data_IF_702231869689
#
_entry.id   IF_702231869689
#
_cell.length_a   1.000
_cell.length_b   1.000
_cell.length_c   1.000
_cell.angle_alpha   90.00
_cell.angle_beta   90.00
_cell.angle_gamma   90.00
#
_symmetry.space_group_name_H-M   'P 1'
#
loop_
_entity.id
_entity.type
_entity.pdbx_description
1 polymer ?
#
# COMPACT_ATOMS: atom_id res chain seq x y z
N UNK A 1 -139.96 48.87 37.29
CA UNK A 1 -139.68 48.25 36.34
C UNK A 1 -138.14 48.47 35.77
N UNK A 2 -137.44 49.81 36.57
CA UNK A 2 -136.11 50.06 36.68
C UNK A 2 -135.63 49.08 36.95
N UNK A 3 -135.76 48.07 38.22
CA UNK A 3 -134.48 47.47 38.89
C UNK A 3 -134.37 45.92 37.29
N UNK A 4 -135.32 45.54 36.55
CA UNK A 4 -134.74 44.71 35.79
C UNK A 4 -134.16 45.33 34.45
N UNK A 5 -134.20 46.42 33.86
CA UNK A 5 -133.27 47.06 33.47
C UNK A 5 -131.70 46.86 34.20
N UNK A 6 -131.52 47.49 35.11
CA UNK A 6 -130.20 47.25 35.28
C UNK A 6 -129.92 45.89 35.76
N UNK A 7 -130.83 44.92 35.80
CA UNK A 7 -130.02 43.22 35.56
C UNK A 7 -129.96 42.96 34.41
N UNK A 8 -130.66 43.46 33.67
CA UNK A 8 -130.21 43.53 32.01
C UNK A 8 -128.73 43.84 31.68
N UNK A 9 -128.58 45.36 31.95
CA UNK A 9 -127.21 46.10 31.64
C UNK A 9 -126.05 44.97 32.67
N UNK A 10 -126.32 45.01 33.78
CA UNK A 10 -125.18 44.13 33.98
C UNK A 10 -125.26 42.16 33.67
N UNK A 11 -126.11 42.32 32.75
CA UNK A 11 -125.85 40.39 32.57
C UNK A 11 -125.40 41.15 30.93
N UNK A 12 -125.54 41.92 30.33
CA UNK A 12 -124.58 42.08 28.93
C UNK A 12 -123.42 42.73 29.55
N UNK A 13 -123.02 43.51 30.45
CA UNK A 13 -121.63 43.52 31.00
C UNK A 13 -120.88 42.25 31.40
N UNK A 14 -121.43 41.19 31.61
CA UNK A 14 -120.66 40.13 32.27
C UNK A 14 -120.68 39.47 31.06
N UNK A 15 -121.52 39.40 29.98
CA UNK A 15 -121.60 38.89 28.69
C UNK A 15 -120.60 39.08 27.99
N UNK A 16 -120.35 40.38 27.62
CA UNK A 16 -119.11 41.29 27.38
C UNK A 16 -117.61 40.77 27.91
N UNK A 17 -117.84 40.65 29.10
CA UNK A 17 -116.60 40.24 29.62
C UNK A 17 -116.27 38.84 29.82
N UNK A 18 -116.80 38.01 29.76
CA UNK A 18 -117.36 36.44 29.58
C UNK A 18 -116.59 35.78 28.14
N UNK A 19 -116.59 36.96 26.90
CA UNK A 19 -116.72 37.03 25.69
C UNK A 19 -115.06 36.93 25.39
N UNK A 20 -114.45 38.15 26.00
CA UNK A 20 -113.61 38.76 26.28
C UNK A 20 -112.33 37.52 26.60
N UNK A 21 -112.89 37.10 27.91
CA UNK A 21 -111.97 36.01 28.74
C UNK A 21 -112.02 34.71 27.97
N UNK A 22 -112.94 34.19 26.85
CA UNK A 22 -112.94 32.90 26.71
C UNK A 22 -112.02 33.37 25.15
N UNK A 23 -112.28 34.92 24.72
CA UNK A 23 -111.48 34.67 23.67
C UNK A 23 -109.90 34.54 24.10
N UNK A 24 -109.57 35.03 25.37
CA UNK A 24 -108.05 34.90 25.84
C UNK A 24 -107.74 33.45 25.86
N UNK A 25 -108.96 32.53 26.54
CA UNK A 25 -108.50 31.51 26.60
C UNK A 25 -108.18 30.60 25.38
N UNK A 26 -109.11 30.79 24.40
CA UNK A 26 -109.48 29.96 22.77
C UNK A 26 -107.66 30.65 22.47
N UNK A 27 -107.18 31.62 22.99
CA UNK A 27 -105.69 31.92 21.81
C UNK A 27 -104.60 31.58 22.86
N UNK A 28 -104.69 31.59 23.80
CA UNK A 28 -103.94 31.05 24.80
C UNK A 28 -103.75 29.38 24.70
N UNK A 29 -104.73 28.78 24.62
CA UNK A 29 -104.95 27.48 24.47
C UNK A 29 -104.14 26.89 22.60
N UNK A 30 -104.48 27.56 21.88
CA UNK A 30 -103.96 27.87 20.36
C UNK A 30 -101.88 28.14 20.29
N UNK A 31 -102.01 29.33 21.35
CA UNK A 31 -100.43 29.48 21.41
C UNK A 31 -100.08 28.01 22.03
N UNK A 32 -100.61 27.14 23.08
CA UNK A 32 -99.93 26.00 23.54
C UNK A 32 -99.98 24.85 23.44
N UNK A 33 -100.77 24.97 22.28
CA UNK A 33 -101.02 23.86 21.33
C UNK A 33 -99.73 23.89 20.13
N UNK A 34 -99.95 24.96 19.65
CA UNK A 34 -98.34 25.66 18.79
C UNK A 34 -97.06 25.03 18.64
N UNK A 35 -97.25 25.65 20.45
CA UNK A 35 -96.00 25.74 20.94
C UNK A 35 -95.34 24.22 21.40
N UNK A 36 -96.62 23.06 21.75
CA UNK A 36 -96.79 21.59 21.77
C UNK A 36 -96.12 21.29 20.38
N UNK A 37 -96.73 21.43 19.56
CA UNK A 37 -96.41 20.98 18.40
C UNK A 37 -94.83 21.18 17.74
N UNK A 38 -94.88 22.40 17.54
CA UNK A 38 -92.91 22.77 17.98
C UNK A 38 -92.14 22.10 18.58
N UNK A 39 -92.43 21.55 19.81
CA UNK A 39 -91.58 20.41 20.94
C UNK A 39 -91.71 19.04 20.00
N UNK A 40 -92.50 18.93 19.59
CA UNK A 40 -92.90 17.50 19.27
C UNK A 40 -92.02 16.97 17.59
N UNK A 41 -92.19 18.38 16.77
CA UNK A 41 -91.36 18.65 16.08
C UNK A 41 -89.84 18.36 16.26
N UNK A 42 -89.45 19.22 17.06
CA UNK A 42 -87.53 19.29 17.25
C UNK A 42 -87.43 18.07 17.98
N UNK A 43 -88.53 17.30 18.97
CA UNK A 43 -88.08 15.67 19.19
C UNK A 43 -88.12 15.49 18.38
N UNK A 44 -88.60 14.56 17.02
CA UNK A 44 -88.48 14.12 15.94
C UNK A 44 -87.65 14.18 15.32
N UNK A 45 -86.79 15.58 15.07
CA UNK A 45 -86.28 16.16 14.40
C UNK A 45 -84.80 16.00 15.25
N UNK A 46 -84.52 16.04 15.91
CA UNK A 46 -83.34 15.61 17.26
C UNK A 46 -83.00 13.65 17.05
N UNK A 47 -84.60 12.97 16.77
CA UNK A 47 -84.22 12.02 16.52
C UNK A 47 -83.09 11.35 15.36
N UNK A 48 -83.26 12.43 14.34
CA UNK A 48 -82.17 12.42 13.24
C UNK A 48 -80.46 12.55 13.50
N UNK A 49 -79.71 11.54 13.83
CA UNK A 49 -78.85 11.99 14.15
C UNK A 49 -78.26 13.19 13.92
N UNK A 50 -77.99 13.92 15.17
CA UNK A 50 -76.70 14.63 14.57
C UNK A 50 -75.18 13.78 15.06
N UNK A 51 -74.87 13.80 13.83
CA UNK A 51 -73.65 13.30 13.37
C UNK A 51 -72.45 14.44 14.06
N UNK A 52 -72.09 14.20 15.13
CA UNK A 52 -71.15 15.13 15.51
C UNK A 52 -69.62 14.58 15.02
N UNK A 53 -69.72 14.82 13.83
CA UNK A 53 -68.30 14.06 13.22
C UNK A 53 -67.94 15.19 12.54
N UNK A 54 -67.07 16.02 12.90
CA UNK A 54 -66.87 17.27 11.71
C UNK A 54 -65.38 16.86 11.12
N UNK A 55 -65.12 15.97 10.22
CA UNK A 55 -63.60 16.23 9.52
C UNK A 55 -62.75 17.49 9.14
N UNK A 56 -62.08 17.82 10.44
CA UNK A 56 -61.51 18.58 10.92
C UNK A 56 -60.41 18.92 9.63
N UNK A 57 -59.83 17.69 9.18
CA UNK A 57 -58.69 17.66 8.07
C UNK A 57 -58.77 16.44 7.92
N UNK A 58 -59.15 16.50 6.16
CA UNK A 58 -59.16 14.94 5.23
C UNK A 58 -57.92 14.60 4.64
N UNK A 59 -57.11 13.06 5.12
CA UNK A 59 -56.40 12.42 5.07
C UNK A 59 -55.73 12.67 3.89
N UNK A 60 -54.72 13.58 3.74
CA UNK A 60 -54.15 13.78 1.82
C UNK A 60 -52.99 12.42 1.38
N UNK A 61 -53.30 12.12 0.45
CA UNK A 61 -52.39 10.91 0.39
C UNK A 61 -51.03 11.78 0.07
N UNK A 62 -49.92 11.04 1.05
CA UNK A 62 -48.58 11.78 1.11
C UNK A 62 -48.00 11.38 -0.47
N UNK A 63 -47.51 13.20 -0.90
CA UNK A 63 -46.81 13.10 -1.97
C UNK A 63 -45.50 12.73 -2.07
N UNK A 64 -45.35 11.77 -1.12
CA UNK A 64 -43.68 10.95 -1.27
C UNK A 64 -43.71 10.70 0.09
N UNK A 65 -42.55 9.45 0.12
CA UNK A 65 -42.31 8.43 1.56
C UNK A 65 -41.63 9.77 2.96
N UNK A 66 -42.42 9.72 3.79
CA UNK A 66 -42.38 10.84 5.18
C UNK A 66 -41.28 10.53 5.48
N UNK A 67 -40.57 9.50 5.59
CA UNK A 67 -39.71 8.98 6.63
C UNK A 67 -39.19 7.13 5.66
N UNK A 68 -38.00 6.93 5.41
CA UNK A 68 -36.59 7.62 5.85
C UNK A 68 -36.30 8.85 4.57
N UNK A 69 -36.03 9.84 4.99
CA UNK A 69 -35.35 10.73 4.39
C UNK A 69 -34.33 10.40 3.12
N UNK A 70 -33.81 9.48 2.26
CA UNK A 70 -33.06 9.12 1.49
C UNK A 70 -32.18 9.49 1.50
N UNK A 71 -31.90 11.14 0.96
CA UNK A 71 -31.05 11.92 0.24
C UNK A 71 -30.25 12.37 1.25
N UNK A 72 -30.62 12.65 2.57
CA UNK A 72 -29.94 12.89 4.09
C UNK A 72 -29.22 11.91 4.72
N UNK A 73 -30.62 10.77 4.89
CA UNK A 73 -29.21 9.22 5.00
C UNK A 73 -28.34 9.29 4.42
N UNK A 74 -28.17 9.11 2.86
CA UNK A 74 -27.21 8.83 2.07
C UNK A 74 -26.30 10.17 2.09
N UNK A 75 -26.47 11.50 2.11
CA UNK A 75 -25.41 12.20 2.62
C UNK A 75 -24.45 12.10 3.69
N UNK A 76 -25.22 11.92 5.11
CA UNK A 76 -24.56 11.67 6.28
C UNK A 76 -23.68 10.40 6.12
N UNK A 77 -24.40 9.53 5.84
CA UNK A 77 -23.74 7.90 5.54
C UNK A 77 -22.21 8.29 4.88
N UNK A 78 -22.58 9.15 3.68
CA UNK A 78 -21.28 9.13 2.66
C UNK A 78 -20.12 10.01 3.33
N UNK A 79 -20.97 10.90 4.19
CA UNK A 79 -19.63 11.39 4.97
C UNK A 79 -19.01 10.90 6.18
N UNK A 80 -19.80 9.70 6.90
CA UNK A 80 -18.79 9.49 7.95
C UNK A 80 -18.05 8.05 7.34
N UNK A 81 -18.77 7.60 6.20
CA UNK A 81 -18.17 6.54 5.62
C UNK A 81 -16.66 6.98 4.94
N UNK A 82 -16.53 8.31 4.65
CA UNK A 82 -15.30 9.16 3.83
C UNK A 82 -14.58 9.47 5.31
N UNK A 83 -14.81 9.58 6.61
CA UNK A 83 -14.37 10.09 7.46
C UNK A 83 -13.59 8.82 8.12
N UNK A 84 -14.29 7.88 8.10
CA UNK A 84 -13.88 6.36 8.88
C UNK A 84 -12.68 5.58 7.34
N UNK A 85 -12.85 6.08 6.20
CA UNK A 85 -11.69 5.84 5.15
C UNK A 85 -10.85 6.10 5.58
N UNK A 86 -10.68 7.63 5.09
CA UNK A 86 -9.43 8.64 5.53
C UNK A 86 -8.68 8.44 7.18
N UNK A 87 -9.79 8.17 8.04
CA UNK A 87 -9.19 7.60 9.45
C UNK A 87 -8.28 6.42 8.92
N UNK A 88 -9.19 5.53 8.70
CA UNK A 88 -8.39 3.84 8.63
C UNK A 88 -7.15 4.02 7.79
N UNK A 89 -7.01 4.61 6.48
CA UNK A 89 -5.76 5.11 6.00
C UNK A 89 -5.22 5.93 6.53
N UNK A 90 -4.86 6.72 7.54
CA UNK A 90 -3.76 7.52 8.40
C UNK A 90 -3.74 6.43 9.72
N UNK A 91 -4.33 5.81 9.73
CA UNK A 91 -3.81 4.30 11.09
C UNK A 91 -3.07 3.37 10.35
N UNK A 92 -3.36 2.84 9.08
CA UNK A 92 -2.42 1.57 8.66
C UNK A 92 -1.46 2.54 8.06
N UNK A 93 -1.25 3.83 7.80
CA UNK A 93 -0.07 4.60 7.52
C UNK A 93 0.42 4.85 8.71
N UNK A 94 0.27 5.19 10.09
CA UNK A 94 0.94 4.96 10.91
C UNK A 94 1.48 3.61 11.36
N UNK A 95 0.59 2.57 11.28
CA UNK A 95 0.87 1.30 11.74
C UNK A 95 2.38 0.80 11.06
N UNK A 96 2.24 1.12 9.31
CA UNK A 96 3.53 0.73 8.76
C UNK A 96 4.82 1.54 9.16
N UNK A 97 5.32 0.65 9.88
CA UNK A 97 6.64 0.47 10.54
C UNK A 97 7.86 0.82 9.29
N UNK A 98 8.13 0.75 8.52
CA UNK A 98 8.86 0.11 7.36
C UNK A 98 9.78 1.39 7.25
N UNK A 99 11.27 0.73 6.68
CA UNK A 99 11.95 1.69 5.66
C UNK A 99 11.48 2.29 4.82
N UNK A 100 11.08 4.00 4.27
CA UNK A 100 11.15 4.19 3.17
C UNK A 100 11.61 5.20 2.35
N UNK A 101 12.00 6.44 3.63
CA UNK A 101 12.96 7.13 3.41
C UNK A 101 14.92 6.82 3.75
N UNK A 102 15.29 8.33 3.02
CA UNK A 102 17.03 8.19 3.47
C UNK A 102 16.80 8.41 4.30
N UNK A 103 16.34 9.87 5.36
CA UNK A 103 16.40 10.04 6.24
C UNK A 103 16.07 8.87 7.45
N UNK A 104 14.87 8.17 7.48
CA UNK A 104 14.90 7.24 8.15
C UNK A 104 15.72 6.67 8.98
N UNK A 105 16.75 6.05 7.49
CA UNK A 105 18.21 5.20 7.56
C UNK A 105 19.18 6.15 8.77
N UNK A 106 19.40 7.30 8.00
CA UNK A 106 20.17 7.67 8.99
C UNK A 106 20.34 8.56 10.31
N UNK A 107 19.15 8.38 11.01
CA UNK A 107 18.11 8.61 12.31
C UNK A 107 18.34 7.22 12.63
N UNK A 108 18.28 6.15 12.32
CA UNK A 108 18.04 5.00 12.82
C UNK A 108 19.97 4.44 12.87
N UNK A 109 20.87 4.81 11.67
CA UNK A 109 21.81 4.10 11.52
C UNK A 109 23.12 5.48 11.13
N UNK A 110 23.61 5.77 12.54
CA UNK A 110 24.87 6.84 11.93
C UNK A 110 25.47 6.58 11.01
N UNK A 111 25.19 6.10 9.67
CA UNK A 111 25.82 5.83 8.50
C UNK A 111 24.95 6.20 7.41
N UNK A 112 26.13 6.50 6.46
CA UNK A 112 25.41 7.23 5.41
C UNK A 112 24.37 5.84 4.23
N UNK A 113 23.64 6.28 3.31
CA UNK A 113 23.02 6.20 2.24
C UNK A 113 24.20 5.79 1.15
N UNK A 114 24.39 4.84 0.83
CA UNK A 114 25.45 4.57 0.04
C UNK A 114 24.65 4.39 -1.93
N UNK A 115 23.72 4.15 -1.74
CA UNK A 115 23.19 4.58 -2.80
C UNK A 115 21.49 4.40 -3.00
N UNK A 116 20.77 4.26 -3.76
CA UNK A 116 19.23 4.05 -4.28
C UNK A 116 19.07 3.33 -4.73
N UNK A 117 18.08 2.21 -5.25
CA UNK A 117 18.13 1.26 -6.09
C UNK A 117 16.53 0.84 -6.57
N UNK A 118 16.32 1.45 -7.82
CA UNK A 118 15.45 1.33 -8.40
C UNK A 118 14.28 0.48 -8.30
N UNK A 119 12.43 0.58 -7.99
CA UNK A 119 12.35 -0.93 -7.81
C UNK A 119 11.61 -1.17 -9.80
N UNK A 120 12.28 -2.09 -10.19
CA UNK A 120 11.85 -2.87 -11.65
C UNK A 120 10.69 -2.97 -11.74
N UNK A 121 9.55 -2.34 -12.36
CA UNK A 121 7.81 -2.35 -12.31
C UNK A 121 7.98 -3.60 -13.54
N UNK A 122 7.45 -4.38 -13.53
CA UNK A 122 6.48 -5.34 -14.46
C UNK A 122 6.06 -4.92 -16.23
N UNK A 123 6.16 -3.36 -16.52
CA UNK A 123 5.87 -2.55 -17.50
C UNK A 123 7.51 -2.59 -17.71
N UNK A 124 8.45 -2.20 -16.97
CA UNK A 124 9.78 -2.02 -17.81
C UNK A 124 10.12 -3.48 -18.16
N UNK A 125 10.05 -4.53 -17.67
CA UNK A 125 10.69 -6.16 -17.84
C UNK A 125 9.64 -6.16 -19.45
N UNK A 126 8.04 -5.91 -19.96
CA UNK A 126 7.86 -5.91 -21.13
C UNK A 126 8.65 -5.13 -22.29
N UNK A 127 9.27 -4.04 -22.11
CA UNK A 127 9.93 -3.58 -22.84
C UNK A 127 11.61 -3.75 -23.61
N UNK A 128 11.64 -5.16 -23.06
CA UNK A 128 13.04 -5.14 -23.00
C UNK A 128 13.15 -6.70 -23.53
N UNK A 129 12.16 -7.55 -23.88
CA UNK A 129 12.08 -8.85 -24.56
C UNK A 129 12.28 -9.68 -24.33
N UNK A 130 12.67 -10.00 -22.89
CA UNK A 130 13.06 -10.87 -22.26
C UNK A 130 11.40 -12.05 -21.67
N UNK A 131 11.47 -13.07 -22.65
CA UNK A 131 10.32 -14.25 -22.35
C UNK A 131 11.31 -14.84 -21.43
N UNK A 132 11.19 -14.92 -20.34
CA UNK A 132 11.45 -15.92 -19.23
C UNK A 132 11.26 -15.53 -17.65
N UNK A 133 11.39 -16.28 -17.01
CA UNK A 133 11.31 -16.39 -15.49
C UNK A 133 11.47 -15.07 -14.99
N UNK A 134 10.98 -14.38 -14.27
CA UNK A 134 11.12 -13.19 -13.72
C UNK A 134 11.86 -13.13 -12.61
N UNK A 135 12.30 -14.01 -11.81
CA UNK A 135 13.83 -13.66 -10.93
C UNK A 135 15.02 -13.73 -11.15
N UNK A 136 15.01 -14.49 -12.59
CA UNK A 136 16.76 -14.87 -12.86
C UNK A 136 16.85 -13.53 -13.89
N UNK A 137 16.27 -12.97 -14.10
CA UNK A 137 17.18 -11.35 -15.27
C UNK A 137 17.09 -10.67 -14.67
N UNK A 138 16.75 -10.09 -13.20
CA UNK A 138 17.54 -9.34 -12.20
C UNK A 138 18.80 -9.13 -11.04
N UNK A 139 19.40 -9.90 -11.12
CA UNK A 139 20.51 -10.63 -10.78
C UNK A 139 21.82 -9.93 -11.17
N UNK A 140 21.27 -10.02 -12.34
CA UNK A 140 22.73 -9.44 -13.31
C UNK A 140 22.29 -8.58 -14.56
N UNK A 141 21.19 -7.80 -13.94
CA UNK A 141 20.63 -6.62 -14.91
C UNK A 141 21.00 -5.72 -15.55
N UNK A 142 22.50 -5.16 -15.30
CA UNK A 142 23.34 -4.11 -15.71
C UNK A 142 24.27 -4.61 -16.76
N UNK A 143 24.39 -6.11 -16.59
CA UNK A 143 24.87 -6.98 -17.73
C UNK A 143 24.03 -6.62 -18.73
N UNK A 144 22.69 -6.99 -18.87
CA UNK A 144 21.83 -7.27 -19.91
C UNK A 144 21.40 -5.71 -20.61
N UNK A 145 21.52 -5.03 -19.77
CA UNK A 145 20.86 -3.59 -19.95
C UNK A 145 21.96 -1.97 -18.91
N UNK A 146 22.84 -1.93 -19.88
CA UNK A 146 24.05 -0.91 -19.20
C UNK A 146 23.23 0.38 -19.26
N UNK A 147 22.65 0.90 -19.98
CA UNK A 147 21.60 2.41 -20.34
C UNK A 147 20.60 2.36 -19.53
N UNK A 148 19.81 1.34 -18.44
CA UNK A 148 18.73 1.49 -17.25
C UNK A 148 19.56 2.35 -15.99
N UNK A 149 18.19 2.67 -15.68
CA UNK A 149 18.29 3.20 -14.24
C UNK A 149 18.50 2.62 -13.29
N UNK A 150 18.68 1.60 -13.37
CA UNK A 150 19.65 0.07 -12.34
C UNK A 150 20.78 0.20 -12.82
N UNK A 151 21.21 0.51 -13.64
CA UNK A 151 22.72 0.11 -13.73
C UNK A 151 23.36 1.87 -13.39
N UNK A 152 22.71 2.59 -13.70
CA UNK A 152 23.05 3.89 -13.59
C UNK A 152 23.30 4.04 -11.95
N UNK A 153 22.27 3.63 -11.18
CA UNK A 153 22.53 3.84 -9.91
C UNK A 153 23.36 2.79 -9.06
N UNK A 154 23.60 1.48 -9.82
CA UNK A 154 24.51 0.69 -9.15
C UNK A 154 26.05 1.38 -9.45
N UNK A 155 26.15 2.43 -10.76
CA UNK A 155 27.20 3.22 -10.52
C UNK A 155 27.47 3.99 -9.59
N UNK A 156 26.67 4.99 -9.66
CA UNK A 156 26.48 5.33 -8.51
C UNK A 156 27.21 5.28 -7.37
N UNK A 157 26.83 3.93 -6.66
CA UNK A 157 26.52 2.89 -5.13
C UNK A 157 27.92 2.45 -5.58
N UNK A 158 28.14 2.55 -6.64
CA UNK A 158 30.09 2.21 -7.21
C UNK A 158 30.99 3.13 -6.43
N UNK A 159 30.42 4.55 -7.12
CA UNK A 159 31.21 5.72 -7.10
C UNK A 159 31.00 6.41 -5.40
N UNK A 160 30.20 5.53 -4.81
CA UNK A 160 29.93 6.34 -3.22
C UNK A 160 30.82 5.50 -2.51
N UNK A 161 31.20 4.32 -3.15
CA UNK A 161 32.15 3.06 -2.05
C UNK A 161 33.26 3.31 -2.73
N UNK A 162 33.87 3.95 -3.86
CA UNK A 162 35.55 4.81 -4.10
C UNK A 162 35.46 5.52 -2.81
N UNK A 163 34.87 6.39 -2.44
CA UNK A 163 34.89 7.53 -1.56
C UNK A 163 34.02 7.13 -0.22
N UNK A 164 34.12 5.58 0.11
CA UNK A 164 33.52 4.75 1.63
C UNK A 164 34.65 4.91 2.24
N UNK A 165 36.03 4.93 1.92
CA UNK A 165 37.12 4.88 2.83
C UNK A 165 38.15 5.80 2.86
N UNK A 166 39.19 6.33 3.31
CA UNK A 166 40.39 6.86 3.06
C UNK A 166 41.79 6.07 1.78
N UNK A 167 41.79 5.39 2.11
CA UNK A 167 42.42 4.54 1.01
C UNK A 167 41.47 3.64 -0.30
N UNK A 168 39.83 4.29 -0.68
CA UNK A 168 39.16 4.12 -1.63
C UNK A 168 38.32 3.44 -1.19
N UNK A 169 37.55 2.17 -2.20
CA UNK A 169 36.69 1.26 -1.82
C UNK A 169 37.59 0.29 -1.47
N UNK A 170 36.79 -0.81 0.16
CA UNK A 170 37.78 -2.06 0.33
C UNK A 170 37.58 -3.32 -0.97
N UNK A 171 38.82 -3.99 -0.59
CA UNK A 171 38.47 -4.98 -1.03
C UNK A 171 37.65 -5.99 -1.39
N UNK A 172 37.73 -6.33 0.02
CA UNK A 172 36.12 -7.55 0.59
C UNK A 172 35.45 -6.75 1.00
N UNK A 173 34.32 -6.79 0.25
CA UNK A 173 32.75 -6.13 0.94
C UNK A 173 31.51 -7.63 0.63
N UNK A 174 31.54 -7.94 2.06
CA UNK A 174 30.11 -8.22 1.82
C UNK A 174 28.32 -7.43 2.17
N UNK A 175 27.24 -8.41 1.44
CA UNK A 175 26.47 -8.02 1.51
C UNK A 175 25.79 -8.52 2.52
N UNK A 176 24.74 -7.80 3.22
CA UNK A 176 24.12 -8.64 4.07
C UNK A 176 22.28 -7.97 3.87
N UNK A 177 21.49 -8.30 4.68
CA UNK A 177 20.28 -7.89 5.03
C UNK A 177 19.60 -8.21 6.42
N UNK A 178 18.37 -7.29 6.88
CA UNK A 178 17.77 -7.56 7.72
C UNK A 178 17.29 -8.71 7.97
N UNK A 179 16.37 -9.53 6.91
CA UNK A 179 15.07 -10.38 6.85
C UNK A 179 15.24 -10.53 5.44
N UNK A 180 15.00 -12.09 4.93
CA UNK A 180 14.88 -12.36 3.35
C UNK A 180 14.26 -11.48 2.48
N UNK A 181 15.42 -11.46 1.44
CA UNK A 181 14.15 -10.95 0.08
C UNK A 181 14.41 -9.48 0.75
N UNK A 182 15.07 -8.71 0.69
CA UNK A 182 15.48 -7.57 0.86
C UNK A 182 16.35 -6.76 -0.72
N UNK A 183 16.92 -8.20 -1.53
CA UNK A 183 17.63 -7.73 -2.54
C UNK A 183 19.15 -8.21 -2.19
N UNK A 184 19.97 -8.35 -1.49
CA UNK A 184 21.27 -8.37 -0.77
C UNK A 184 21.99 -8.76 -1.99
N UNK A 185 21.50 -10.50 -2.09
CA UNK A 185 22.21 -11.16 -3.65
C UNK A 185 22.60 -10.15 -5.27
N UNK A 186 20.62 -9.53 -5.13
CA UNK A 186 20.71 -8.57 -6.27
C UNK A 186 21.72 -7.47 -6.23
N UNK A 187 21.67 -7.15 -5.05
CA UNK A 187 22.74 -5.91 -4.56
C UNK A 187 24.47 -6.12 -4.92
N UNK A 188 24.48 -7.56 -4.53
CA UNK A 188 25.93 -7.86 -4.76
C UNK A 188 26.14 -8.55 -6.40
N UNK A 189 25.33 -9.23 -6.84
CA UNK A 189 25.74 -9.47 -7.92
C UNK A 189 25.60 -8.24 -9.43
N UNK A 190 24.73 -7.42 -9.32
CA UNK A 190 25.21 -6.40 -10.56
C UNK A 190 26.06 -4.97 -9.52
N UNK A 191 26.36 -5.09 -8.83
CA UNK A 191 27.41 -4.17 -8.04
C UNK A 191 28.87 -4.50 -8.48
N UNK A 192 28.82 -6.03 -8.27
CA UNK A 192 30.03 -7.27 -9.04
C UNK A 192 30.28 -7.22 -10.79
N UNK A 193 28.86 -6.91 -11.38
CA UNK A 193 29.00 -6.38 -12.74
C UNK A 193 29.73 -5.57 -13.36
N UNK A 194 29.15 -4.42 -12.52
CA UNK A 194 29.58 -3.06 -12.68
C UNK A 194 30.72 -2.93 -12.96
N UNK A 195 31.18 -3.01 -11.30
CA UNK A 195 32.91 -3.35 -11.03
C UNK A 195 33.56 -3.75 -12.39
N UNK A 196 33.06 -5.48 -12.57
CA UNK A 196 33.50 -5.82 -13.85
C UNK A 196 34.05 -5.36 -14.98
N UNK A 197 32.38 -4.81 -15.08
CA UNK A 197 32.34 -3.91 -16.57
C UNK A 197 33.38 -2.91 -16.70
N UNK A 198 34.05 -1.95 -15.74
CA UNK A 198 35.42 -1.35 -15.54
C UNK A 198 36.41 -1.89 -15.34
N UNK A 199 36.76 -2.68 -16.14
CA UNK A 199 37.53 -3.50 -16.23
C UNK A 199 38.59 -4.10 -14.34
N UNK A 200 37.73 -4.17 -13.62
CA UNK A 200 38.37 -4.99 -12.41
C UNK A 200 38.30 -5.90 -12.45
N UNK A 201 39.14 -6.90 -11.87
CA UNK A 201 39.26 -8.49 -11.84
C UNK A 201 38.15 -8.27 -10.25
N UNK A 202 37.15 -9.12 -10.59
CA UNK A 202 36.17 -9.61 -9.80
C UNK A 202 35.46 -10.52 -8.65
N UNK A 203 35.72 -11.41 -7.53
CA UNK A 203 34.87 -12.41 -7.33
C UNK A 203 33.78 -12.03 -6.75
N UNK A 204 32.49 -12.72 -7.24
CA UNK A 204 31.49 -13.23 -6.52
C UNK A 204 31.12 -14.04 -5.70
N UNK A 205 31.27 -13.83 -4.04
CA UNK A 205 31.07 -15.51 -3.73
C UNK A 205 29.27 -15.67 -2.93
N UNK A 206 28.91 -16.88 -3.25
CA UNK A 206 27.61 -17.41 -2.39
C UNK A 206 28.07 -17.92 -0.94
N UNK A 207 27.65 -17.03 0.22
CA UNK A 207 28.03 -17.53 1.51
C UNK A 207 26.72 -17.83 1.79
N UNK A 208 25.35 -17.81 1.32
CA UNK A 208 23.94 -17.85 1.72
C UNK A 208 24.03 -19.41 1.41
N UNK A 209 24.94 -20.14 2.84
CA UNK A 209 24.98 -21.76 2.71
C UNK A 209 23.59 -22.14 2.60
N UNK A 210 22.68 -20.93 3.28
CA UNK A 210 21.08 -21.94 3.68
C UNK A 210 20.37 -21.94 2.34
N UNK A 211 20.33 -20.69 1.91
CA UNK A 211 19.72 -20.47 0.62
C UNK A 211 20.45 -19.70 -0.39
N UNK A 212 21.26 -21.00 -0.84
CA UNK A 212 22.24 -19.85 -1.99
C UNK A 212 21.54 -19.90 -3.27
N UNK A 213 21.77 -18.67 -4.04
CA UNK A 213 21.03 -18.33 -5.32
C UNK A 213 21.86 -17.96 -6.74
N UNK A 214 23.26 -18.15 -6.55
CA UNK A 214 24.26 -17.18 -7.41
C UNK A 214 23.95 -18.11 -8.34
N UNK A 215 24.23 -19.58 -7.99
CA UNK A 215 24.68 -20.65 -9.25
C UNK A 215 23.33 -20.71 -10.00
N UNK A 216 21.92 -20.53 -9.48
CA UNK A 216 20.59 -20.37 -10.58
C UNK A 216 20.71 -19.23 -11.10
N UNK A 217 20.97 -18.27 -10.68
CA UNK A 217 21.20 -16.66 -11.61
C UNK A 217 21.78 -16.78 -12.28
N UNK A 218 23.03 -17.33 -12.30
CA UNK A 218 23.89 -16.91 -13.59
C UNK A 218 23.86 -18.56 -14.24
N UNK A 219 23.22 -19.64 -13.97
CA UNK A 219 22.74 -20.87 -15.10
C UNK A 219 24.25 -21.59 -14.82
N UNK A 220 25.22 -21.40 -13.48
CA UNK A 220 26.41 -22.65 -13.14
C UNK A 220 26.41 -23.49 -12.32
N UNK A 221 27.08 -25.17 -12.16
CA UNK A 221 26.60 -25.94 -11.14
C UNK A 221 27.11 -25.31 -9.69
N UNK A 222 26.04 -25.73 -8.72
CA UNK A 222 26.34 -25.44 -7.27
C UNK A 222 27.54 -25.64 -6.82
N UNK A 223 28.64 -26.71 -7.37
CA UNK A 223 29.39 -27.45 -7.02
C UNK A 223 30.50 -27.80 -8.00
N UNK A 224 31.46 -27.57 -7.34
CA UNK A 224 32.59 -27.51 -6.47
C UNK A 224 32.27 -26.11 -6.17
N UNK A 225 32.44 -25.01 -4.77
CA UNK A 225 31.86 -23.93 -4.42
C UNK A 225 32.75 -23.40 -3.02
N UNK A 226 32.16 -22.68 -2.10
CA UNK A 226 32.63 -21.94 -0.97
C UNK A 226 32.81 -23.07 0.27
N UNK A 227 31.80 -23.77 0.18
CA UNK A 227 32.37 -25.05 1.07
C UNK A 227 33.37 -26.39 1.21
N UNK A 228 33.73 -26.63 -0.91
CA UNK A 228 34.84 -27.25 -0.77
C UNK A 228 35.75 -26.29 -0.97
N UNK A 229 36.07 -25.16 -1.01
CA UNK A 229 37.02 -23.87 -0.50
C UNK A 229 37.99 -24.32 0.72
N UNK A 230 36.43 -24.09 1.78
CA UNK A 230 36.96 -23.81 3.13
C UNK A 230 37.63 -25.36 3.56
N UNK A 231 36.82 -26.69 2.77
CA UNK A 231 37.09 -27.81 3.62
C UNK A 231 38.69 -28.22 2.94
N UNK A 232 38.63 -27.95 1.46
CA UNK A 232 40.44 -27.95 0.77
C UNK A 232 41.38 -27.32 1.95
N UNK A 233 41.06 -26.15 2.69
CA UNK A 233 41.73 -25.64 3.40
C UNK A 233 42.44 -26.94 4.22
N UNK A 234 41.23 -27.10 5.04
CA UNK A 234 41.23 -27.96 6.12
C UNK A 234 42.26 -28.83 5.59
N UNK A 235 41.70 -29.74 4.63
CA UNK A 235 42.99 -30.96 4.40
C UNK A 235 44.19 -30.96 3.65
N UNK A 236 44.33 -29.84 3.33
CA UNK A 236 45.48 -29.41 2.48
C UNK A 236 45.79 -30.02 1.19
N UNK A 237 44.89 -30.26 0.53
CA UNK A 237 44.38 -30.91 -0.43
C UNK A 237 44.60 -29.46 -1.98
N UNK A 238 45.25 -30.22 -3.02
CA UNK A 238 45.77 -29.25 -4.22
C UNK A 238 44.13 -29.90 -5.20
N UNK A 239 43.49 -29.15 -5.46
CA UNK A 239 42.29 -29.42 -7.03
C UNK A 239 42.77 -30.11 -7.98
N UNK A 240 41.75 -31.03 -8.48
CA UNK A 240 41.16 -31.75 -9.77
C UNK A 240 40.47 -30.71 -10.59
N UNK A 241 39.90 -29.69 -9.68
CA UNK A 241 39.11 -29.07 -10.49
C UNK A 241 38.93 -27.05 -9.85
N UNK A 242 38.67 -26.32 -10.61
CA UNK A 242 38.72 -24.92 -9.89
C UNK A 242 37.22 -24.53 -9.15
N UNK A 243 37.64 -23.98 -7.88
CA UNK A 243 36.28 -23.70 -6.99
C UNK A 243 35.55 -22.45 -7.81
N UNK A 244 36.12 -21.94 -8.78
CA UNK A 244 35.75 -20.70 -9.29
C UNK A 244 35.44 -21.23 -10.94
N UNK A 245 34.09 -20.69 -10.55
CA UNK A 245 33.78 -20.50 -11.87
C UNK A 245 33.67 -19.39 -12.77
N UNK A 246 33.67 -19.22 -14.39
CA UNK A 246 33.17 -18.46 -15.24
C UNK A 246 31.73 -17.68 -15.21
N UNK A 247 31.46 -16.21 -14.68
CA UNK A 247 30.32 -16.07 -15.23
C UNK A 247 29.69 -15.48 -16.32
N UNK A 248 30.41 -15.87 -17.27
CA UNK A 248 30.28 -15.48 -18.62
C UNK A 248 30.07 -14.03 -19.15
N UNK A 249 30.86 -13.20 -18.40
CA UNK A 249 31.04 -11.78 -18.28
C UNK A 249 32.63 -11.37 -18.30
N UNK A 250 32.75 -10.49 -18.68
CA UNK A 250 34.73 -10.65 -19.21
C UNK A 250 35.01 -9.90 -17.47
N UNK A 251 36.18 -10.42 -16.48
CA UNK A 251 36.32 -9.22 -15.60
C UNK A 251 35.45 -10.40 -14.45
N UNK A 252 34.40 -10.93 -14.53
CA UNK A 252 33.47 -11.07 -13.09
C UNK A 252 33.42 -12.75 -13.13
N UNK A 253 34.39 -13.49 -11.97
CA UNK A 253 34.50 -14.79 -11.58
C UNK A 253 33.05 -15.19 -10.23
N UNK A 254 32.87 -16.39 -10.19
CA UNK A 254 31.94 -17.13 -9.52
C UNK A 254 31.96 -18.07 -8.52
N UNK A 255 32.05 -17.53 -6.90
CA UNK A 255 32.08 -19.30 -6.43
C UNK A 255 30.93 -19.22 -6.01
N UNK A 256 30.30 -20.29 -5.86
CA UNK A 256 28.87 -20.19 -5.51
C UNK A 256 28.75 -21.40 -4.24
N UNK A 257 28.02 -21.61 -3.41
CA UNK A 257 28.09 -22.04 -2.18
C UNK A 257 28.75 -23.33 -2.54
N UNK A 258 28.19 -24.44 -3.13
CA UNK A 258 29.19 -25.70 -2.84
C UNK A 258 28.24 -26.55 -2.30
N UNK A 259 28.62 -27.29 -2.31
CA UNK A 259 27.81 -28.79 -1.12
C UNK A 259 27.09 -27.97 0.08
N UNK A 260 25.89 -28.90 -0.35
CA UNK A 260 24.76 -28.81 1.19
C UNK A 260 25.42 -28.99 2.54
N UNK A 261 25.81 -28.38 3.57
CA UNK A 261 26.13 -28.77 5.08
C UNK A 261 25.53 -28.83 5.83
N UNK A 262 25.23 -29.88 6.79
CA UNK A 262 24.38 -29.42 7.99
C UNK A 262 24.75 -28.12 9.22
N UNK A 263 26.18 -27.39 9.55
CA UNK A 263 26.40 -27.02 10.00
C UNK A 263 26.94 -25.55 9.45
N UNK A 264 26.02 -24.68 8.82
CA UNK A 264 26.67 -23.51 8.09
C UNK A 264 27.50 -22.19 8.83
N UNK A 265 26.68 -22.43 10.04
CA UNK A 265 27.92 -21.42 10.85
C UNK A 265 29.03 -21.72 11.26
N UNK A 266 29.71 -22.63 11.38
CA UNK A 266 30.50 -23.58 12.03
C UNK A 266 31.65 -23.60 11.08
N UNK A 267 30.94 -23.34 9.80
CA UNK A 267 32.10 -23.85 8.87
C UNK A 267 32.40 -21.97 8.17
N UNK A 268 31.38 -20.83 8.17
CA UNK A 268 31.63 -19.79 8.34
C UNK A 268 32.36 -18.74 9.07
N UNK A 269 32.02 -19.72 10.80
CA UNK A 269 33.27 -19.08 11.64
C UNK A 269 34.32 -19.87 11.56
N UNK A 270 34.97 -20.51 10.86
CA UNK A 270 36.48 -21.07 10.74
C UNK A 270 37.75 -20.34 10.46
N UNK A 271 38.51 -20.67 10.80
CA UNK A 271 39.97 -19.67 10.47
C UNK A 271 39.97 -20.37 8.55
N UNK A 272 39.61 -21.26 8.14
CA UNK A 272 39.72 -21.26 6.79
C UNK A 272 38.76 -20.75 5.98
N UNK A 273 37.82 -20.08 5.92
CA UNK A 273 37.01 -18.87 5.96
C UNK A 273 38.02 -18.16 5.69
N UNK A 274 38.81 -17.38 6.50
CA UNK A 274 39.54 -15.80 7.07
C UNK A 274 40.51 -16.47 5.63
N UNK A 275 41.30 -17.48 5.70
CA UNK A 275 42.45 -17.93 4.90
C UNK A 275 42.22 -18.11 3.25
N UNK A 276 40.86 -18.15 3.06
CA UNK A 276 40.12 -18.64 2.03
C UNK A 276 39.90 -16.98 1.11
N UNK A 277 39.86 -16.01 2.04
CA UNK A 277 39.19 -14.72 1.76
C UNK A 277 40.24 -13.85 1.66
N UNK A 278 41.34 -14.30 2.28
CA UNK A 278 42.76 -13.81 2.47
C UNK A 278 43.24 -14.14 0.94
N UNK A 279 43.48 -15.50 0.26
CA UNK A 279 44.00 -15.43 -1.03
C UNK A 279 43.14 -15.06 -2.33
N UNK A 280 41.70 -15.18 -1.94
CA UNK A 280 41.35 -14.10 -2.97
C UNK A 280 41.56 -12.76 -3.03
N UNK A 281 41.61 -12.22 -1.85
CA UNK A 281 42.09 -10.85 -1.46
C UNK A 281 43.77 -10.41 -2.36
N UNK A 282 44.24 -11.64 -2.50
CA UNK A 282 45.28 -11.53 -3.53
C UNK A 282 45.31 -11.81 -5.46
N UNK A 283 44.07 -12.16 -5.69
CA UNK A 283 44.00 -12.66 -6.73
C UNK A 283 42.98 -11.62 -7.47
N UNK A 284 42.14 -11.21 -6.88
CA UNK A 284 40.78 -10.31 -7.35
C UNK A 284 41.15 -8.95 -6.82
N UNK A 285 40.79 -7.63 -7.72
CA UNK A 285 40.85 -6.35 -7.43
C UNK A 285 39.69 -6.18 -6.20
N UNK A 286 38.29 -7.02 -6.52
CA UNK A 286 37.20 -7.19 -5.88
C UNK A 286 36.91 -8.23 -5.48
N UNK A 287 36.66 -8.89 -4.04
CA UNK A 287 35.59 -9.64 -3.67
C UNK A 287 34.37 -9.39 -3.06
N UNK A 288 33.66 -9.70 -3.44
CA UNK A 288 32.16 -9.45 -3.23
C UNK A 288 31.03 -10.85 -2.70
N UNK A 289 30.97 -10.51 -1.32
CA UNK A 289 30.65 -11.56 -1.00
C UNK A 289 28.94 -11.34 -0.51
N UNK A 290 28.11 -12.39 -1.01
CA UNK A 290 26.38 -12.30 -0.48
C UNK A 290 25.95 -13.38 1.03
N UNK A 291 26.37 -12.43 1.54
CA UNK A 291 25.62 -13.34 3.05
C UNK A 291 24.43 -13.39 3.22
N UNK A 292 23.85 -14.52 4.24
CA UNK A 292 22.67 -14.89 4.83
C UNK A 292 21.67 -13.58 5.62
N UNK A 293 20.68 -13.01 5.69
CA UNK A 293 20.36 -12.06 6.60
C UNK A 293 21.03 -12.24 7.87
N UNK A 294 21.14 -11.03 8.83
CA UNK A 294 21.82 -10.88 10.02
C UNK A 294 20.31 -11.28 11.08
N UNK A 295 19.47 -11.02 11.13
CA UNK A 295 17.79 -11.99 11.73
C UNK A 295 18.13 -13.18 12.23
N UNK A 296 18.09 -13.52 13.40
CA UNK A 296 18.24 -14.91 13.94
C UNK A 296 19.43 -15.73 13.41
N UNK A 297 20.45 -15.27 12.74
CA UNK A 297 21.40 -16.25 12.24
C UNK A 297 22.83 -15.41 12.64
N UNK A 298 23.48 -16.23 12.85
CA UNK A 298 25.15 -16.03 13.39
C UNK A 298 26.19 -16.28 12.34
N UNK A 299 25.62 -16.68 11.18
CA UNK A 299 26.31 -16.62 9.99
C UNK A 299 27.11 -15.80 9.58
N UNK A 300 25.95 -14.88 8.89
CA UNK A 300 26.78 -13.67 8.21
C UNK A 300 27.01 -12.61 9.57
N UNK A 301 26.93 -12.39 10.74
CA UNK A 301 27.32 -11.94 11.66
C UNK A 301 29.43 -11.81 12.05
N UNK A 302 29.59 -13.58 11.90
CA UNK A 302 30.83 -13.89 12.16
C UNK A 302 31.49 -13.77 10.61
N UNK A 303 31.23 -13.75 9.74
CA UNK A 303 31.54 -13.42 8.34
C UNK A 303 32.06 -11.96 7.87
N UNK A 304 30.88 -11.11 8.67
CA UNK A 304 31.47 -9.34 8.51
C UNK A 304 32.52 -9.53 9.84
N UNK A 305 33.13 -9.66 10.25
CA UNK A 305 34.63 -9.55 10.85
C UNK A 305 35.38 -9.72 10.31
N UNK A 306 35.38 -10.91 9.36
CA UNK A 306 36.24 -11.24 8.26
C UNK A 306 36.38 -10.40 6.85
N UNK A 307 35.72 -9.88 6.60
CA UNK A 307 35.61 -8.46 5.69
C UNK A 307 36.16 -6.89 5.93
N UNK A 308 36.66 -6.68 4.43
CA UNK A 308 37.28 -4.79 4.83
C UNK A 308 36.03 -4.22 5.05
N UNK A 309 35.05 -4.49 4.32
CA UNK A 309 33.30 -3.71 4.50
C UNK A 309 32.63 -4.37 4.51
N UNK A 310 30.94 -4.00 5.25
CA UNK A 310 29.93 -4.52 5.15
C UNK A 310 29.09 -3.34 4.46
N UNK A 311 28.11 -4.07 3.38
CA UNK A 311 27.24 -2.98 3.35
C UNK A 311 26.03 -3.59 3.29
N UNK A 312 25.02 -3.19 4.48
CA UNK A 312 23.93 -3.23 4.74
C UNK A 312 22.19 -2.74 3.69
N UNK A 313 21.84 -3.95 3.18
CA UNK A 313 20.84 -4.19 2.14
C UNK A 313 19.29 -3.57 2.91
N UNK A 314 18.60 -2.56 2.75
CA UNK A 314 17.54 -2.21 3.51
C UNK A 314 16.26 -2.38 1.98
N UNK A 315 15.15 -3.19 2.02
CA UNK A 315 13.83 -3.00 1.31
C UNK A 315 13.04 -1.87 1.75
N UNK A 316 13.10 -0.81 0.54
CA UNK A 316 12.16 0.27 0.98
C UNK A 316 10.45 -0.10 0.76
N UNK A 317 9.82 0.49 1.89
CA UNK A 317 8.34 -0.22 2.04
C UNK A 317 8.17 -1.72 2.45
N UNK A 318 9.14 -2.55 2.64
CA UNK A 318 9.19 -3.88 3.32
C UNK A 318 10.64 -4.16 4.28
N UNK A 319 11.55 -3.55 4.77
CA UNK A 319 12.15 -3.43 6.16
C UNK A 319 11.78 -2.98 7.08
N UNK A 320 11.21 -3.44 8.23
CA UNK A 320 10.58 -3.03 9.30
C UNK A 320 12.22 -2.00 10.26
N UNK A 321 11.63 -0.75 10.41
CA UNK A 321 12.36 0.35 11.13
C UNK A 321 13.21 -0.77 12.55
N UNK A 322 12.61 -0.82 13.19
CA UNK A 322 13.07 -2.18 14.83
C UNK A 322 13.88 -3.17 14.53
N UNK A 323 13.56 -3.70 12.79
CA UNK A 323 14.61 -5.37 12.76
C UNK A 323 16.10 -4.85 12.13
N UNK A 324 15.63 -3.48 11.33
CA UNK A 324 16.64 -2.75 10.63
C UNK A 324 17.74 -2.16 11.98
N UNK A 325 17.27 -2.15 12.81
CA UNK A 325 17.99 -1.19 14.44
C UNK A 325 18.63 -2.69 14.77
N UNK A 326 18.22 -3.31 15.37
CA UNK A 326 18.39 -4.58 15.27
C UNK A 326 19.24 -5.29 14.57
N UNK A 327 19.37 -5.12 13.52
CA UNK A 327 20.46 -6.01 12.65
C UNK A 327 21.73 -5.05 12.68
N UNK A 328 21.29 -3.51 12.71
CA UNK A 328 22.85 -2.77 12.65
C UNK A 328 23.49 -2.94 13.90
N UNK A 329 22.81 -2.85 15.45
CA UNK A 329 23.42 -3.72 16.31
C UNK A 329 23.67 -4.56 16.84
N UNK A 330 23.68 -6.02 16.31
CA UNK A 330 24.73 -6.93 16.18
C UNK A 330 25.31 -6.78 15.33
N UNK A 331 25.47 -6.41 14.32
CA UNK A 331 27.01 -5.77 13.45
C UNK A 331 28.37 -4.56 14.49
N UNK A 332 27.34 -4.03 14.98
CA UNK A 332 28.22 -3.36 15.72
C UNK A 332 28.76 -3.85 16.96
N UNK A 333 28.32 -4.68 17.85
CA UNK A 333 28.24 -5.79 19.02
C UNK A 333 29.45 -6.77 18.51
N UNK A 334 29.91 -6.91 17.00
CA UNK A 334 31.06 -7.59 17.00
C UNK A 334 32.01 -6.56 15.98
N UNK A 335 31.44 -5.16 16.27
CA UNK A 335 32.63 -4.57 15.72
C UNK A 335 32.75 -4.41 13.63
N UNK A 336 32.08 -4.84 13.21
CA UNK A 336 32.05 -5.26 12.20
C UNK A 336 32.32 -4.09 11.04
N UNK A 337 32.94 -3.81 10.21
CA UNK A 337 33.41 -2.25 9.27
C UNK A 337 31.77 -1.86 8.79
N UNK A 338 30.66 -1.26 8.87
CA UNK A 338 29.52 -1.25 8.36
C UNK A 338 29.88 0.39 7.46
N UNK A 339 29.89 0.32 5.99
CA UNK A 339 30.60 1.21 5.50
C UNK A 339 28.86 1.79 5.17
N UNK A 340 27.64 1.59 5.18
CA UNK A 340 26.67 2.00 4.65
C UNK A 340 26.03 1.08 4.63
N UNK A 341 24.28 1.84 3.91
CA UNK A 341 23.63 1.09 3.76
C UNK A 341 22.94 1.63 2.11
N UNK A 342 22.93 0.33 2.03
CA UNK A 342 21.95 0.29 -0.02
C UNK A 342 20.50 0.60 0.51
N UNK A 343 19.22 1.32 -0.22
CA UNK A 343 17.95 1.33 -0.28
C UNK A 343 17.55 0.63 -1.46
N UNK A 344 17.16 -0.39 -0.97
CA UNK A 344 16.88 -1.09 -2.56
C UNK A 344 15.51 -0.80 -2.15
N UNK A 345 14.64 -1.57 -4.02
CA UNK A 345 13.23 -1.54 -4.50
C UNK A 345 12.59 -0.14 -4.20
N UNK A 346 13.10 1.28 -3.98
CA UNK A 346 13.12 2.45 -4.00
C UNK A 346 11.90 2.73 -5.20
N UNK A 347 10.46 3.19 -4.70
CA UNK A 347 9.54 3.68 -5.78
C UNK A 347 9.83 5.30 -6.29
N UNK A 348 10.64 5.16 -7.29
CA UNK A 348 10.88 6.86 -8.20
C UNK A 348 9.76 7.64 -8.18
N UNK A 349 8.95 7.06 -8.82
CA UNK A 349 7.32 7.42 -9.15
C UNK A 349 6.66 8.28 -7.49
N UNK A 350 7.07 8.25 -6.23
CA UNK A 350 6.48 8.43 -5.05
C UNK A 350 6.90 9.57 -5.07
N UNK A 351 6.36 10.71 -4.36
CA UNK A 351 6.40 12.51 -4.17
C UNK A 351 8.24 12.57 -3.28
N UNK A 352 8.38 11.21 -2.45
CA UNK A 352 9.09 11.21 -1.74
C UNK A 352 10.91 11.17 -2.87
N UNK A 353 10.57 10.56 -3.67
CA UNK A 353 11.79 10.20 -5.04
C UNK A 353 11.34 10.73 -6.00
N UNK A 354 10.39 11.95 -6.42
CA UNK A 354 10.38 12.77 -7.64
C UNK A 354 11.63 13.42 -8.56
N UNK A 355 12.16 13.94 -7.10
CA UNK A 355 13.73 14.72 -7.47
C UNK A 355 14.27 13.81 -8.14
N UNK A 356 14.53 12.17 -7.79
CA UNK A 356 15.36 11.27 -8.79
C UNK A 356 15.16 10.93 -9.76
N UNK A 357 13.70 10.31 -10.02
CA UNK A 357 13.31 10.59 -11.11
C UNK A 357 14.04 11.32 -12.16
N UNK A 358 13.93 12.49 -12.26
CA UNK A 358 14.38 13.34 -13.30
C UNK A 358 15.48 12.65 -13.88
N UNK A 359 16.82 12.43 -12.54
CA UNK A 359 17.94 12.47 -12.86
C UNK A 359 17.79 10.95 -13.44
N UNK A 360 17.18 9.89 -13.39
CA UNK A 360 17.33 8.46 -14.09
C UNK A 360 16.42 8.79 -15.31
N UNK A 361 14.89 9.03 -15.91
CA UNK A 361 14.62 9.31 -16.49
C UNK A 361 15.49 10.10 -17.85
N UNK A 362 15.62 10.97 -17.66
CA UNK A 362 16.92 11.94 -18.20
C UNK A 362 17.70 10.81 -18.93
N UNK A 363 18.02 10.14 -18.97
CA UNK A 363 19.51 8.87 -18.86
C UNK A 363 19.09 7.75 -20.07
N UNK A 364 17.41 7.45 -19.49
CA UNK A 364 16.77 6.75 -20.50
C UNK A 364 16.79 7.30 -22.03
N UNK A 365 17.80 6.53 -22.93
CA UNK A 365 17.76 7.54 -24.77
C UNK A 365 15.87 6.98 -24.83
N UNK A 366 15.69 8.80 -25.66
CA UNK A 366 14.49 8.85 -26.12
C UNK A 366 13.92 7.39 -27.10
N UNK A 367 13.47 6.88 -26.66
CA UNK A 367 12.63 5.46 -27.29
C UNK A 367 11.63 6.45 -28.60
N UNK A 368 12.60 6.72 -29.63
CA UNK A 368 11.89 6.60 -30.66
C UNK A 368 10.51 7.36 -31.10
N UNK A 369 9.86 8.45 -31.80
CA UNK A 369 8.62 9.02 -32.09
C UNK A 369 8.22 7.83 -32.74
N UNK A 370 7.36 7.90 -33.02
CA UNK A 370 5.88 6.64 -33.65
C UNK A 370 6.18 7.62 -34.43
N UNK A 371 6.93 6.73 -35.94
CA UNK A 371 6.80 6.95 -36.95
C UNK A 371 5.05 7.03 -37.59
N UNK A 372 4.60 8.50 -37.27
CA UNK A 372 2.53 8.23 -37.84
C UNK A 372 3.55 7.53 -39.38
N UNK A 373 1.93 6.45 -39.21
CA UNK A 373 1.75 6.09 -40.78
C UNK A 373 1.18 6.81 -41.70
N UNK A 374 2.47 7.48 -42.54
CA UNK A 374 1.76 7.50 -43.79
C UNK A 374 1.36 6.86 -44.56
N UNK A 375 0.03 6.58 -44.24
CA UNK A 375 -0.76 6.05 -45.28
C UNK A 375 -2.08 5.74 -44.97
N UNK A 376 -2.77 7.25 -45.21
CA UNK A 376 -4.09 7.14 -45.64
C UNK A 376 -4.03 8.25 -46.74
N UNK A 377 -4.92 7.72 -47.93
CA UNK A 377 -5.32 8.90 -48.98
C UNK A 377 -5.53 8.80 -50.29
N UNK A 378 -5.00 7.43 -51.18
CA UNK A 378 -5.29 7.54 -52.28
C UNK A 378 -6.83 8.08 -52.59
N UNK A 379 -7.62 9.10 -53.32
CA UNK A 379 -8.90 8.84 -53.52
C UNK A 379 -8.86 8.06 -54.98
N UNK A 380 -10.02 7.03 -54.87
CA UNK A 380 -10.48 6.42 -56.12
C UNK A 380 -11.11 8.02 -56.85
N UNK A 381 -10.89 8.26 -58.12
CA UNK A 381 -11.73 8.73 -59.30
C UNK A 381 -12.26 7.63 -60.05
N UNK A 382 -13.68 7.02 -59.95
CA UNK A 382 -14.97 6.73 -60.59
C UNK A 382 -14.50 7.68 -61.98
N UNK A 383 -14.08 7.24 -63.33
CA UNK A 383 -14.26 7.61 -64.61
C UNK A 383 -14.68 6.41 -65.17
N UNK A 384 -15.72 6.35 -66.11
CA UNK A 384 -15.90 5.10 -67.12
C UNK A 384 -16.74 4.13 -67.50
#
# INVERSE_FOLDING_TARGET
>A
IDQREEQLMTLNERSVQYNILRREYETSRELYDAVLQRMKEIGVAAGVQKSNISVIDEARMPDGAFRPSLQKNLAIASMLGLMIGIALALLLEFLDSTIRRTEDIERLVDRPVLGLIPLLRPRDQRATGVRGRPERTLTHYSATHPKSAVSEAFRSLRTSLMFSTPEGMPKVLLFTSSSQGEGKTTAAANLATVLAQNGASVLLIDADLRRPSVHRDFGIPRSPGLTDAISRVSTGTEPEHPVIHGSGLDGLSLMPAGHATPSPAELLSSNQLAKVLSDCRRIFDHVIVDAPPILGLADAVVASRLVDGVVMVAGAGKTGKENFRISVQRLRQVQAPLLGVVLNRVDLDSPEYSYYSAYYYNYEPDKGHREMDENEAVPHRKAS
#
